data_IF_260702600600
#
_entry.id   IF_260702600600
#
_cell.length_a   1.000
_cell.length_b   1.000
_cell.length_c   1.000
_cell.angle_alpha   90.00
_cell.angle_beta   90.00
_cell.angle_gamma   90.00
#
_symmetry.space_group_name_H-M   'P 1'
#
loop_
_entity.id
_entity.type
_entity.pdbx_description
1 polymer ?
#
# COMPACT_ATOMS: atom_id res chain seq x y z
N UNK A 1 15.78 16.68 -21.80
CA UNK A 1 15.75 18.49 -21.00
C UNK A 1 14.71 18.47 -20.12
N UNK A 2 13.62 17.92 -20.27
CA UNK A 2 12.06 17.79 -19.73
C UNK A 2 12.19 17.94 -18.22
N UNK A 3 12.66 16.93 -17.72
CA UNK A 3 12.51 16.87 -16.07
C UNK A 3 13.69 17.87 -15.56
N UNK A 4 14.81 18.57 -16.10
CA UNK A 4 15.42 19.46 -15.25
C UNK A 4 14.57 20.66 -15.68
N UNK A 5 14.15 21.08 -16.45
CA UNK A 5 12.81 22.41 -16.70
C UNK A 5 11.69 21.95 -15.95
N UNK A 6 10.75 20.85 -15.44
CA UNK A 6 10.03 20.71 -14.30
C UNK A 6 11.05 20.81 -12.90
N UNK A 7 12.42 20.42 -12.95
CA UNK A 7 12.32 20.28 -11.78
C UNK A 7 13.10 22.04 -10.78
N UNK A 8 13.69 22.88 -11.81
CA UNK A 8 13.97 24.16 -11.86
C UNK A 8 12.29 25.47 -12.25
N UNK A 9 11.32 24.64 -12.44
CA UNK A 9 10.10 25.41 -12.23
C UNK A 9 9.56 25.99 -10.97
N UNK A 10 9.20 27.02 -10.26
CA UNK A 10 8.94 27.17 -9.41
C UNK A 10 7.49 26.59 -8.93
N UNK A 11 6.60 26.36 -9.61
CA UNK A 11 5.26 26.09 -9.98
C UNK A 11 5.08 24.54 -9.53
N UNK A 12 6.64 23.75 -9.64
CA UNK A 12 6.62 22.27 -9.09
C UNK A 12 6.70 22.25 -7.35
N UNK A 13 7.10 23.35 -6.82
CA UNK A 13 7.40 23.24 -5.66
C UNK A 13 5.59 23.01 -4.79
N UNK A 14 5.85 22.11 -3.42
CA UNK A 14 4.75 21.39 -3.31
C UNK A 14 3.61 20.47 -3.74
N UNK A 15 4.69 19.80 -5.24
CA UNK A 15 3.64 18.79 -5.82
C UNK A 15 3.81 17.28 -5.44
N UNK A 16 4.82 17.23 -4.31
CA UNK A 16 5.37 15.75 -3.92
C UNK A 16 6.71 15.64 -4.94
N UNK A 17 7.23 14.13 -4.87
CA UNK A 17 8.08 13.94 -5.76
C UNK A 17 7.04 13.51 -7.09
N UNK A 18 8.18 13.50 -8.38
CA UNK A 18 7.36 13.14 -9.21
C UNK A 18 8.21 12.62 -10.31
N UNK A 19 7.44 11.97 -11.50
CA UNK A 19 7.98 11.08 -12.71
C UNK A 19 8.11 11.93 -13.92
N UNK A 20 8.91 12.26 -14.42
CA UNK A 20 8.91 13.05 -15.71
C UNK A 20 9.30 11.93 -16.54
N UNK A 21 8.42 11.61 -17.64
CA UNK A 21 8.89 11.27 -18.68
C UNK A 21 7.87 11.17 -19.98
N UNK A 22 8.04 10.96 -21.47
CA UNK A 22 7.90 11.41 -22.55
C UNK A 22 6.64 12.73 -22.16
N UNK A 23 7.51 13.81 -22.08
CA UNK A 23 6.65 15.09 -21.81
C UNK A 23 5.49 14.97 -20.56
N UNK A 24 5.34 14.25 -20.33
CA UNK A 24 4.45 14.01 -19.38
C UNK A 24 4.85 14.24 -17.72
N UNK A 25 4.34 14.92 -16.44
CA UNK A 25 4.84 14.98 -15.58
C UNK A 25 2.97 14.12 -14.40
N UNK A 26 4.17 12.98 -14.20
CA UNK A 26 3.57 12.23 -13.03
C UNK A 26 4.05 12.14 -11.94
N UNK A 27 2.39 11.92 -11.22
CA UNK A 27 2.61 11.85 -9.59
C UNK A 27 3.46 10.40 -9.33
N UNK A 28 4.60 10.52 -8.50
CA UNK A 28 5.55 9.17 -7.78
C UNK A 28 4.60 8.68 -6.76
N UNK A 29 3.25 8.52 -6.65
CA UNK A 29 2.47 7.97 -5.54
C UNK A 29 1.24 7.10 -6.73
N UNK A 30 1.34 6.93 -7.64
CA UNK A 30 0.20 6.96 -8.86
C UNK A 30 1.13 6.11 -9.48
N UNK A 31 1.99 6.78 -10.47
CA UNK A 31 2.95 6.20 -11.54
C UNK A 31 3.01 4.76 -11.34
N UNK A 32 3.02 4.15 -12.34
CA UNK A 32 3.28 2.88 -12.90
C UNK A 32 3.89 2.40 -13.95
N UNK A 33 4.54 1.49 -14.26
CA UNK A 33 4.92 1.19 -15.64
C UNK A 33 3.91 -0.10 -16.17
N UNK A 34 2.97 0.39 -16.89
CA UNK A 34 2.43 -0.21 -17.83
C UNK A 34 2.81 -1.54 -18.89
N UNK A 35 4.35 -1.16 -19.58
CA UNK A 35 4.44 -2.40 -20.10
C UNK A 35 6.57 -2.10 -20.24
N UNK A 36 7.24 -3.04 -20.70
CA UNK A 36 8.30 -2.93 -20.50
C UNK A 36 9.07 -2.19 -21.69
N UNK A 37 8.68 -1.84 -23.03
CA UNK A 37 9.36 -0.80 -23.54
C UNK A 37 9.43 0.91 -23.15
N UNK A 38 10.34 1.02 -23.46
CA UNK A 38 10.23 2.74 -23.39
C UNK A 38 9.32 3.39 -23.32
N UNK A 39 9.27 4.54 -22.21
CA UNK A 39 8.05 5.63 -21.95
C UNK A 39 6.98 4.65 -21.17
N UNK A 40 5.62 4.53 -21.15
CA UNK A 40 4.77 3.53 -20.93
C UNK A 40 4.54 4.09 -19.74
N UNK A 41 4.84 4.63 -18.72
CA UNK A 41 4.51 5.30 -17.32
C UNK A 41 2.64 5.98 -17.44
N UNK A 42 2.15 4.92 -16.45
CA UNK A 42 0.91 6.13 -16.27
C UNK A 42 0.62 5.92 -15.10
N UNK A 43 -0.60 7.06 -14.70
CA UNK A 43 -1.27 7.25 -13.25
C UNK A 43 -2.37 6.66 -13.60
N UNK A 44 -2.95 5.63 -14.15
CA UNK A 44 -4.16 5.45 -14.30
C UNK A 44 -5.41 6.17 -14.10
N UNK A 45 -6.39 6.33 -13.57
CA UNK A 45 -7.79 6.69 -13.51
C UNK A 45 -7.24 8.47 -12.87
N UNK A 46 -6.05 8.40 -12.24
CA UNK A 46 -5.62 9.52 -11.17
C UNK A 46 -4.85 10.78 -12.37
N UNK A 47 -4.88 10.25 -13.33
CA UNK A 47 -3.69 11.11 -14.06
C UNK A 47 -2.82 11.99 -14.00
N UNK A 48 -2.04 12.71 -14.84
CA UNK A 48 -1.30 13.17 -14.50
C UNK A 48 -1.43 14.48 -14.18
N UNK A 49 -0.18 15.03 -13.14
CA UNK A 49 0.40 16.31 -12.74
C UNK A 49 -0.08 17.32 -13.51
N UNK A 50 0.79 16.97 -14.41
CA UNK A 50 1.02 18.00 -16.06
C UNK A 50 1.63 17.70 -17.14
N UNK A 51 2.04 18.54 -18.20
CA UNK A 51 2.83 18.30 -19.08
C UNK A 51 4.12 19.41 -19.42
N UNK A 52 5.04 19.18 -20.55
CA UNK A 52 6.49 19.95 -20.59
C UNK A 52 6.08 20.05 -22.24
N UNK A 53 5.55 21.17 -22.22
CA UNK A 53 5.70 21.98 -23.94
C UNK A 53 6.49 22.84 -24.02
N UNK A 54 6.69 23.43 -25.47
CA UNK A 54 8.08 24.23 -25.56
C UNK A 54 7.99 25.64 -25.00
N UNK A 55 6.88 26.20 -24.42
CA UNK A 55 7.45 27.48 -23.56
C UNK A 55 7.41 27.09 -21.88
N UNK A 56 7.59 25.97 -21.85
CA UNK A 56 7.58 25.12 -20.57
C UNK A 56 6.92 24.06 -19.45
N UNK A 57 7.17 23.39 -18.35
CA UNK A 57 6.07 22.14 -17.71
C UNK A 57 4.73 23.60 -17.40
N UNK A 58 3.25 22.55 -17.74
CA UNK A 58 2.20 23.47 -17.05
C UNK A 58 1.91 22.42 -16.39
N UNK A 59 1.20 22.89 -14.90
CA UNK A 59 0.59 21.93 -14.44
C UNK A 59 -0.93 22.01 -14.32
N UNK A 60 -1.68 20.99 -14.32
CA UNK A 60 -2.99 20.65 -14.09
C UNK A 60 -3.47 20.24 -12.83
N UNK A 61 -3.03 19.52 -12.29
CA UNK A 61 -3.38 18.74 -10.75
C UNK A 61 -2.22 19.11 -10.06
N UNK A 62 -2.57 18.56 -8.94
CA UNK A 62 -1.88 18.17 -7.79
C UNK A 62 -2.25 17.41 -6.44
N UNK A 63 -1.23 16.75 -5.88
CA UNK A 63 -1.83 15.72 -5.08
C UNK A 63 -2.07 16.14 -4.09
N UNK A 64 -3.43 14.92 -3.48
CA UNK A 64 -4.00 15.64 -2.44
C UNK A 64 -3.60 14.36 -0.85
N UNK A 65 -2.82 13.17 -0.86
CA UNK A 65 -2.69 12.75 -0.10
C UNK A 65 -1.21 13.50 0.48
N UNK A 66 -0.72 12.81 1.89
CA UNK A 66 -0.03 13.76 2.46
C UNK A 66 1.85 13.50 2.03
N UNK A 67 2.72 13.92 1.31
CA UNK A 67 3.70 13.93 1.03
C UNK A 67 4.99 14.88 1.27
N UNK A 68 5.98 14.50 0.96
CA UNK A 68 7.09 15.13 1.74
C UNK A 68 7.41 15.83 2.84
N UNK A 69 7.60 17.60 3.07
CA UNK A 69 7.05 17.64 4.26
C UNK A 69 6.17 17.60 4.87
N UNK A 70 4.73 16.88 4.45
CA UNK A 70 3.42 16.91 5.54
C UNK A 70 3.98 15.53 5.79
N UNK A 71 4.87 14.61 5.45
CA UNK A 71 4.80 13.39 5.97
C UNK A 71 5.27 13.05 7.20
N UNK A 72 4.69 12.41 8.39
CA UNK A 72 5.38 12.12 9.46
C UNK A 72 6.48 11.40 9.71
N UNK A 73 6.79 10.41 8.32
CA UNK A 73 8.30 9.29 8.37
C UNK A 73 9.25 10.26 8.46
N UNK A 74 10.21 10.22 9.48
CA UNK A 74 11.33 10.63 9.41
C UNK A 74 12.05 9.40 9.77
N UNK A 75 13.36 9.36 8.28
CA UNK A 75 14.36 8.58 8.21
C UNK A 75 15.53 8.79 8.42
N UNK A 76 15.83 10.08 9.03
CA UNK A 76 17.33 10.35 9.08
C UNK A 76 18.23 9.71 10.12
N UNK A 77 17.62 9.12 10.85
CA UNK A 77 18.29 7.67 12.01
C UNK A 77 18.39 6.49 11.84
N UNK A 78 17.58 6.11 10.67
CA UNK A 78 17.01 4.73 10.32
C UNK A 78 18.26 4.17 8.85
N UNK A 79 19.41 3.17 9.85
CA UNK A 79 20.16 2.81 8.72
C UNK A 79 19.81 1.48 7.80
N UNK A 80 18.22 1.10 8.23
CA UNK A 80 17.79 -0.41 7.86
C UNK A 80 16.37 -0.35 8.05
N UNK A 81 15.66 -0.53 6.81
CA UNK A 81 14.49 -0.29 6.92
C UNK A 81 14.02 -1.70 7.22
N UNK A 82 12.57 -2.51 8.16
CA UNK A 82 12.37 -3.28 8.35
C UNK A 82 11.81 -4.04 7.50
N UNK A 83 12.28 -5.38 7.45
CA UNK A 83 12.43 -6.54 6.43
C UNK A 83 10.76 -6.59 5.90
N UNK A 84 10.22 -6.50 4.69
CA UNK A 84 9.04 -6.59 4.03
C UNK A 84 8.99 -7.42 3.22
N UNK A 85 8.06 -8.89 3.24
CA UNK A 85 8.09 -9.36 2.08
C UNK A 85 6.63 -9.18 1.15
N UNK A 86 6.83 -9.73 -0.22
CA UNK A 86 5.90 -9.23 -1.34
C UNK A 86 5.91 -10.80 -1.87
N UNK A 87 4.27 -11.40 -1.66
CA UNK A 87 3.90 -12.49 -2.23
C UNK A 87 2.85 -12.21 -3.22
N UNK A 88 2.25 -13.43 -3.91
CA UNK A 88 1.08 -13.20 -4.96
C UNK A 88 0.04 -14.15 -4.64
N UNK A 89 -0.99 -14.52 -4.40
CA UNK A 89 -1.61 -15.22 -4.06
C UNK A 89 -2.34 -15.92 -5.56
N UNK A 90 -2.59 -16.81 -4.65
CA UNK A 90 -2.75 -17.91 -6.33
C UNK A 90 -3.57 -19.52 -6.19
N UNK A 91 -4.32 -19.65 -7.03
CA UNK A 91 -5.07 -21.05 -6.33
C UNK A 91 -3.76 -22.41 -6.56
N UNK A 92 -4.19 -22.70 -5.44
CA UNK A 92 -3.05 -24.12 -4.95
C UNK A 92 -1.32 -23.35 -4.38
N UNK A 93 -1.57 -22.17 -4.16
CA UNK A 93 -0.42 -21.68 -3.08
C UNK A 93 0.28 -23.10 -2.23
N UNK A 94 1.67 -23.00 -2.31
CA UNK A 94 1.91 -23.66 -1.27
C UNK A 94 2.72 -23.10 -0.07
N UNK A 95 2.79 -23.63 1.01
CA UNK A 95 3.09 -22.69 2.70
C UNK A 95 3.83 -21.68 2.00
N UNK A 96 3.75 -20.09 2.13
CA UNK A 96 4.48 -19.19 2.29
C UNK A 96 5.74 -19.44 3.22
N UNK A 97 6.76 -19.50 3.27
CA UNK A 97 7.80 -19.69 4.21
C UNK A 97 8.71 -18.18 3.88
N UNK A 98 8.84 -17.18 4.53
CA UNK A 98 9.89 -16.79 4.90
C UNK A 98 10.87 -16.64 5.77
N UNK A 99 12.07 -16.87 5.54
CA UNK A 99 13.47 -17.29 6.64
C UNK A 99 14.50 -16.15 5.66
N UNK A 100 14.83 -15.29 6.93
CA UNK A 100 13.90 -15.06 8.13
C UNK A 100 12.43 -14.33 8.12
N UNK A 101 12.27 -14.84 9.36
CA UNK A 101 10.60 -14.08 9.46
C UNK A 101 10.96 -12.45 9.14
N UNK A 102 9.72 -12.22 8.73
CA UNK A 102 9.35 -10.69 7.58
C UNK A 102 9.03 -9.74 9.34
N UNK A 103 8.68 -8.66 9.08
CA UNK A 103 8.51 -7.61 9.96
C UNK A 103 7.08 -7.40 9.42
N UNK A 104 6.55 -7.35 8.09
CA UNK A 104 5.15 -7.18 7.45
C UNK A 104 5.23 -7.89 5.75
N UNK A 105 4.39 -8.48 5.47
CA UNK A 105 3.82 -9.31 4.35
C UNK A 105 2.49 -8.23 3.54
N UNK A 106 3.26 -7.81 2.33
CA UNK A 106 2.31 -7.56 1.10
C UNK A 106 1.46 -8.79 0.53
N UNK A 107 0.55 -9.00 0.53
CA UNK A 107 -0.25 -9.92 -0.28
C UNK A 107 -0.67 -9.81 -1.73
N UNK A 108 -0.57 -9.77 -3.21
CA UNK A 108 -0.94 -9.02 -4.23
C UNK A 108 -2.06 -10.19 -4.41
N UNK A 109 -3.23 -9.56 -4.03
CA UNK A 109 -4.30 -10.87 -3.88
C UNK A 109 -5.90 -10.34 -4.86
N UNK A 110 -6.73 -11.13 -5.53
CA UNK A 110 -7.61 -11.02 -6.13
C UNK A 110 -8.98 -11.28 -5.09
N UNK A 111 -8.93 -11.06 -3.78
CA UNK A 111 -9.94 -11.33 -2.87
C UNK A 111 -10.89 -12.54 -3.01
N UNK A 112 -9.85 -13.72 -3.51
CA UNK A 112 -10.18 -15.15 -3.61
C UNK A 112 -10.23 -15.68 -1.93
N UNK A 113 -10.67 -15.88 -0.68
CA UNK A 113 -10.71 -16.23 0.73
C UNK A 113 -10.35 -17.60 1.14
N UNK A 114 -9.51 -17.96 0.45
CA UNK A 114 -9.18 -19.33 0.81
C UNK A 114 -8.57 -19.46 0.91
N UNK A 115 -6.89 -18.78 1.53
CA UNK A 115 -5.89 -18.52 1.81
C UNK A 115 -5.88 -18.11 3.72
N UNK A 116 -7.20 -17.53 4.16
CA UNK A 116 -7.05 -16.98 5.56
C UNK A 116 -6.23 -17.68 6.64
N UNK A 117 -5.74 -19.21 6.54
CA UNK A 117 -5.06 -19.89 7.40
C UNK A 117 -3.61 -19.24 7.63
N UNK A 118 -3.23 -19.17 6.63
CA UNK A 118 -1.63 -18.89 6.44
C UNK A 118 -1.52 -17.24 6.78
N UNK A 119 -2.35 -16.34 6.19
CA UNK A 119 -2.36 -15.48 6.79
C UNK A 119 -3.00 -14.88 8.21
N UNK A 120 -3.54 -15.99 8.76
CA UNK A 120 -3.96 -15.81 10.62
C UNK A 120 -2.97 -16.06 11.21
N UNK A 121 -1.61 -17.45 10.75
CA UNK A 121 -0.69 -18.05 11.35
C UNK A 121 0.23 -16.43 11.53
N UNK A 122 0.64 -16.26 10.40
CA UNK A 122 1.54 -14.90 9.83
C UNK A 122 1.14 -13.88 11.22
N UNK A 123 -0.17 -13.44 10.96
CA UNK A 123 -0.75 -12.39 11.88
C UNK A 123 -0.88 -12.58 13.66
N UNK A 124 -0.98 -13.73 13.95
CA UNK A 124 -0.59 -14.68 14.98
C UNK A 124 0.77 -14.13 15.43
N UNK A 125 1.82 -14.61 14.83
CA UNK A 125 3.27 -14.53 14.98
C UNK A 125 3.76 -13.30 14.97
N UNK A 126 3.08 -12.09 14.67
CA UNK A 126 3.22 -11.23 15.13
C UNK A 126 3.57 -10.06 13.40
N UNK A 127 3.18 -10.76 12.43
CA UNK A 127 3.70 -9.94 11.50
C UNK A 127 2.52 -9.44 10.63
N UNK A 128 2.71 -8.02 10.07
CA UNK A 128 1.76 -7.09 10.09
C UNK A 128 1.31 -7.50 8.55
N UNK A 129 -0.10 -8.26 7.93
CA UNK A 129 -0.25 -8.52 6.86
C UNK A 129 -1.01 -7.39 6.38
N UNK A 130 -0.46 -6.57 4.98
CA UNK A 130 -1.64 -5.61 3.88
C UNK A 130 -2.18 -6.61 2.97
N UNK A 131 -3.44 -6.37 2.20
CA UNK A 131 -3.40 -7.22 1.33
C UNK A 131 -3.84 -5.70 0.29
N UNK A 132 -3.33 -6.37 -1.29
CA UNK A 132 -3.14 -5.45 -2.33
C UNK A 132 -4.30 -6.19 -3.26
N UNK A 133 -4.83 -5.21 -4.20
CA UNK A 133 -5.24 -5.60 -5.70
C UNK A 133 -3.92 -5.42 -6.85
N UNK A 134 -3.64 -6.38 -7.47
CA UNK A 134 -2.15 -6.42 -8.52
C UNK A 134 -2.58 -5.05 -8.90
N UNK A 135 -3.88 -4.60 -9.51
CA UNK A 135 -3.93 -3.16 -10.59
C UNK A 135 -3.67 -2.18 -9.78
N UNK A 136 -3.61 -2.70 -8.04
CA UNK A 136 -3.87 -1.25 -7.39
C UNK A 136 -5.33 -1.05 -6.90
N UNK A 137 -6.19 -1.31 -7.52
CA UNK A 137 -7.55 -0.67 -7.48
C UNK A 137 -8.25 -1.18 -6.14
N UNK A 138 -7.92 -1.43 -5.22
CA UNK A 138 -8.55 -2.15 -3.67
C UNK A 138 -9.61 -1.42 -3.08
N UNK A 139 -10.65 -1.16 -3.78
CA UNK A 139 -11.80 -0.18 -2.58
C UNK A 139 -12.63 -1.11 -1.50
N UNK A 140 -11.83 -2.34 -0.80
CA UNK A 140 -12.62 -2.94 -0.04
C UNK A 140 -12.48 -2.19 1.32
N UNK A 141 -13.51 -1.99 1.78
CA UNK A 141 -14.08 -1.02 3.20
C UNK A 141 -12.98 -2.27 4.32
N UNK A 142 -11.64 -1.04 4.78
CA UNK A 142 -10.51 -1.39 5.80
C UNK A 142 -11.83 -2.46 7.15
N UNK A 143 -11.58 -3.21 7.59
CA UNK A 143 -12.32 -3.54 8.31
C UNK A 143 -11.89 -3.18 9.96
N UNK A 144 -10.80 -2.31 9.82
CA UNK A 144 -10.52 -1.37 11.35
C UNK A 144 -11.89 -0.29 11.20
N UNK A 145 -12.66 0.14 9.75
CA UNK A 145 -13.56 1.02 10.21
C UNK A 145 -14.81 0.63 10.46
N UNK A 146 -14.59 -0.36 10.34
CA UNK A 146 -15.86 -1.26 11.02
C UNK A 146 -16.03 -1.40 12.72
N UNK A 147 -17.30 -0.48 13.27
CA UNK A 147 -17.58 -0.80 14.57
C UNK A 147 -16.94 -1.75 15.20
N UNK A 148 -16.83 -2.68 16.49
CA UNK A 148 -16.76 -4.11 16.80
C UNK A 148 -17.86 -4.80 16.50
N UNK A 149 -18.14 -5.92 16.36
CA UNK A 149 -19.37 -6.35 16.22
C UNK A 149 -20.07 -6.72 17.79
N UNK A 150 -21.23 -5.71 18.02
CA UNK A 150 -22.14 -6.07 19.35
C UNK A 150 -21.98 -7.32 19.45
N UNK A 151 -22.14 -7.44 20.83
CA UNK A 151 -21.80 -8.98 21.34
C UNK A 151 -23.66 -9.68 21.57
N UNK A 152 -23.98 -9.70 20.52
CA UNK A 152 -25.57 -10.43 20.48
C UNK A 152 -25.41 -11.71 20.82
N UNK A 153 -26.19 -12.33 21.21
CA UNK A 153 -26.21 -13.89 22.20
C UNK A 153 -26.10 -14.61 21.44
N UNK A 154 -25.41 -15.63 22.08
CA UNK A 154 -24.54 -17.18 21.03
C UNK A 154 -25.34 -18.43 20.89
N UNK A 155 -25.30 -18.53 19.76
CA UNK A 155 -25.63 -20.10 19.93
C UNK A 155 -24.61 -20.93 20.35
N UNK A 156 -24.99 -22.10 20.06
CA UNK A 156 -24.00 -23.30 20.66
C UNK A 156 -22.93 -23.64 19.91
N UNK A 157 -21.66 -23.90 20.39
CA UNK A 157 -20.39 -23.88 20.00
C UNK A 157 -20.33 -25.47 18.69
N UNK A 158 -20.06 -24.90 17.80
CA UNK A 158 -19.59 -26.08 16.84
C UNK A 158 -17.93 -25.91 16.41
N UNK A 159 -17.40 -26.74 16.16
CA UNK A 159 -15.71 -26.78 15.63
C UNK A 159 -15.69 -25.41 14.79
N UNK A 160 -16.60 -24.79 13.68
CA UNK A 160 -16.41 -24.00 12.82
C UNK A 160 -16.53 -22.66 13.55
N UNK A 161 -17.05 -22.61 14.56
CA UNK A 161 -17.03 -21.14 15.88
C UNK A 161 -15.38 -21.42 16.15
N UNK A 162 -15.19 -22.09 16.28
CA UNK A 162 -13.60 -22.36 16.99
C UNK A 162 -12.86 -21.63 15.95
N UNK A 163 -13.10 -21.81 14.63
CA UNK A 163 -12.37 -21.34 13.28
C UNK A 163 -12.68 -19.39 13.53
N UNK A 164 -13.80 -19.50 13.96
CA UNK A 164 -14.21 -18.14 13.72
C UNK A 164 -13.83 -17.33 14.69
N UNK A 165 -14.00 -17.42 15.69
CA UNK A 165 -13.70 -17.07 17.21
C UNK A 165 -11.99 -16.89 16.88
N UNK A 166 -11.25 -17.89 16.37
CA UNK A 166 -9.83 -17.10 16.20
C UNK A 166 -9.89 -16.14 15.30
N UNK A 167 -10.78 -16.17 14.09
CA UNK A 167 -10.39 -15.06 13.07
C UNK A 167 -11.30 -13.93 13.58
N UNK A 168 -12.27 -13.90 14.90
CA UNK A 168 -12.13 -12.76 15.47
C UNK A 168 -11.40 -12.08 16.52
N UNK A 169 -10.29 -12.93 16.96
CA UNK A 169 -9.17 -12.41 18.24
C UNK A 169 -7.99 -12.01 16.99
N UNK A 170 -7.55 -12.54 16.06
CA UNK A 170 -6.17 -12.22 15.19
C UNK A 170 -6.67 -10.28 14.78
N UNK A 171 -5.50 -9.96 14.81
CA UNK A 171 -5.47 -8.55 14.33
C UNK A 171 -5.93 -8.84 13.14
N UNK A 172 -6.97 -7.79 12.15
CA UNK A 172 -7.43 -7.50 10.92
C UNK A 172 -6.03 -7.44 10.10
N UNK A 173 -6.33 -7.74 8.78
CA UNK A 173 -5.49 -7.49 7.99
C UNK A 173 -5.38 -5.69 7.49
N UNK A 174 -4.44 -5.21 6.78
CA UNK A 174 -4.41 -3.57 6.41
C UNK A 174 -4.66 -3.94 5.01
N UNK A 175 -5.42 -2.73 4.20
CA UNK A 175 -5.76 -2.96 3.34
C UNK A 175 -5.37 -1.58 2.56
N UNK A 176 -4.48 -2.32 1.38
CA UNK A 176 -3.36 -1.17 0.52
C UNK A 176 -4.13 0.22 -0.02
N UNK A 177 -5.71 -0.26 -0.39
CA UNK A 177 -6.47 1.09 -1.16
C UNK A 177 -6.11 1.35 -2.17
N UNK A 178 -5.77 2.04 -2.65
CA UNK A 178 -5.32 2.41 -4.44
C UNK A 178 -3.65 2.27 -4.56
N UNK A 179 -3.05 1.18 -3.85
CA UNK A 179 -1.51 1.86 -4.05
C UNK A 179 -1.30 -0.04 -4.53
N UNK A 180 -0.54 0.13 -5.67
CA UNK A 180 0.53 -1.28 -6.00
C UNK A 180 0.94 -2.28 -4.93
N UNK A 181 1.00 -3.35 -5.21
CA UNK A 181 1.56 -4.27 -4.44
C UNK A 181 2.94 -3.90 -3.97
N UNK A 182 3.77 -3.41 -4.86
CA UNK A 182 5.47 -3.17 -4.57
C UNK A 182 4.96 -1.21 -3.77
N UNK A 183 4.58 -0.47 -4.31
CA UNK A 183 4.19 0.69 -3.02
C UNK A 183 3.86 0.38 -1.71
N UNK A 184 2.80 -0.18 -1.68
CA UNK A 184 2.13 -0.65 -0.40
C UNK A 184 3.38 -1.44 0.38
N UNK A 185 4.14 -2.19 -0.39
CA UNK A 185 5.32 -2.90 0.32
C UNK A 185 6.68 -1.56 1.41
N UNK A 186 6.65 -0.67 0.34
CA UNK A 186 7.23 0.89 0.54
C UNK A 186 6.90 1.64 1.56
N UNK A 187 5.28 1.50 1.43
CA UNK A 187 4.62 2.35 2.56
C UNK A 187 4.42 1.84 3.98
N UNK A 188 4.52 0.42 3.85
CA UNK A 188 4.65 -0.13 5.04
C UNK A 188 5.97 -1.02 5.37
N UNK A 189 6.94 -0.48 4.74
CA UNK A 189 8.66 -0.83 5.36
C UNK A 189 8.51 0.86 6.43
N UNK A 190 8.90 1.93 5.56
CA UNK A 190 8.45 2.84 6.55
C UNK A 190 7.15 3.15 7.56
N UNK A 191 6.55 2.79 7.71
CA UNK A 191 5.17 2.61 8.65
C UNK A 191 5.92 1.60 9.93
N UNK A 192 6.80 0.69 9.13
CA UNK A 192 7.12 -0.36 10.62
C UNK A 192 8.42 0.10 11.08
N UNK A 193 8.81 1.31 11.23
CA UNK A 193 9.53 2.17 11.40
C UNK A 193 9.38 2.52 13.19
N UNK A 194 7.50 3.17 12.71
CA UNK A 194 7.11 4.31 13.65
C UNK A 194 5.90 3.11 14.48
N UNK A 195 5.53 2.17 14.03
CA UNK A 195 4.66 1.22 15.05
C UNK A 195 4.45 0.59 14.27
N UNK A 196 3.97 -0.96 15.10
CA UNK A 196 3.11 -2.46 15.16
C UNK A 196 1.53 -2.31 15.20
N UNK A 197 0.90 -1.07 15.65
CA UNK A 197 -0.42 -1.08 15.59
C UNK A 197 -0.70 -1.42 14.36
N UNK A 198 -1.41 -2.19 13.64
CA UNK A 198 -2.37 -2.24 12.27
C UNK A 198 -3.27 -1.42 12.41
N UNK A 199 -3.71 -0.98 13.44
CA UNK A 199 -4.69 0.23 13.29
C UNK A 199 -4.19 1.71 12.66
N UNK A 200 -3.10 2.14 13.44
CA UNK A 200 -2.22 2.88 13.22
C UNK A 200 -1.74 3.03 11.65
N UNK A 201 -1.60 1.42 10.94
CA UNK A 201 -0.84 1.55 10.48
C UNK A 201 -1.87 1.88 9.08
N UNK A 202 -3.37 0.75 9.18
CA UNK A 202 -4.49 1.11 8.45
C UNK A 202 -4.46 2.53 8.20
N UNK A 203 -4.46 3.65 9.39
CA UNK A 203 -4.61 5.00 9.70
C UNK A 203 -3.69 5.48 7.89
N UNK A 204 -2.43 5.35 8.60
CA UNK A 204 -1.18 5.79 7.35
C UNK A 204 -1.60 5.09 5.70
N UNK A 205 -2.04 4.20 5.68
CA UNK A 205 -2.23 3.77 4.11
C UNK A 205 -3.35 4.72 3.67
N UNK A 206 -4.96 5.34 4.82
CA UNK A 206 -5.34 6.33 4.19
C UNK A 206 -4.75 7.57 3.72
N UNK A 207 -3.62 8.13 4.47
CA UNK A 207 -3.46 9.44 4.14
C UNK A 207 -1.96 9.29 3.32
N UNK A 208 -1.53 8.48 3.47
CA UNK A 208 -0.38 8.34 2.14
C UNK A 208 -0.51 7.61 0.87
#
# INVERSE_FOLDING_TARGET
MAAVRTAAAPQAVGKGVMVVMDDRILSARESRKMYQRTGGFSTGDMGMLGAVGGDGPAFFFAPVRRHGSTSEFDLSSIDTLPRVGLTYSYPREADICFDPKPAGVVVATTGMTRESAVYRTLRSAGVVVVTAFPSGDNITASRYDAPPPADTARPPVTERDSIMRAERTAPREVVAQHLLPQKARILLMVALTRTRDPREIQRMFREY
#
